data_IF_311861134378
#
_entry.id   IF_311861134378
#
_cell.length_a   1.000
_cell.length_b   1.000
_cell.length_c   1.000
_cell.angle_alpha   90.00
_cell.angle_beta   90.00
_cell.angle_gamma   90.00
#
_symmetry.space_group_name_H-M   'P 1'
#
loop_
_entity.id
_entity.type
_entity.pdbx_description
1 polymer ?
#
# COMPACT_ATOMS: atom_id res chain seq x y z
N UNK A 1 -1.83 -34.85 -1.42
CA UNK A 1 -1.57 -33.73 -1.45
C UNK A 1 -1.45 -33.73 -2.87
N UNK A 2 -3.23 -32.90 -3.86
CA UNK A 2 -2.67 -33.15 -5.43
C UNK A 2 -2.02 -31.69 -5.30
N UNK A 3 -0.77 -31.64 -6.08
CA UNK A 3 0.16 -30.64 -6.42
C UNK A 3 -0.58 -29.70 -7.42
N UNK A 4 -1.16 -28.74 -7.21
CA UNK A 4 -2.43 -28.06 -8.01
C UNK A 4 -1.17 -27.09 -9.21
N UNK A 5 -1.27 -27.35 -10.45
CA UNK A 5 -0.37 -27.48 -11.23
C UNK A 5 -0.50 -25.70 -11.11
N UNK A 6 1.06 -24.97 -11.27
CA UNK A 6 1.03 -23.51 -11.33
C UNK A 6 0.10 -23.32 -12.77
N UNK A 7 -1.15 -22.68 -12.74
CA UNK A 7 -1.70 -22.23 -14.50
C UNK A 7 -1.04 -20.66 -14.59
N UNK A 8 -0.64 -20.59 -15.83
CA UNK A 8 -0.01 -19.52 -16.53
C UNK A 8 -1.27 -18.09 -16.08
N UNK A 9 -0.94 -17.39 -15.61
CA UNK A 9 -1.54 -16.01 -15.06
C UNK A 9 -1.39 -15.00 -15.92
N UNK A 10 -2.54 -15.07 -17.11
CA UNK A 10 -2.55 -14.44 -18.33
C UNK A 10 -3.62 -13.19 -18.34
N UNK A 11 -3.63 -12.23 -18.38
CA UNK A 11 -4.17 -11.14 -18.40
C UNK A 11 -3.96 -9.15 -17.93
N UNK A 12 -5.22 -8.72 -17.54
CA UNK A 12 -5.04 -7.59 -17.37
C UNK A 12 -5.40 -7.56 -15.58
N UNK A 13 -4.79 -6.57 -14.72
CA UNK A 13 -5.09 -6.36 -13.29
C UNK A 13 -5.40 -4.99 -13.46
N UNK A 14 -6.85 -4.84 -12.91
CA UNK A 14 -7.31 -3.64 -13.00
C UNK A 14 -7.51 -3.28 -11.53
N UNK A 15 -7.20 -1.48 -11.05
CA UNK A 15 -7.77 -1.21 -10.16
C UNK A 15 -7.56 0.03 -9.81
N UNK A 16 -7.89 0.85 -8.95
CA UNK A 16 -7.78 2.06 -8.56
C UNK A 16 -7.30 2.67 -7.55
N UNK A 17 -6.25 3.60 -7.33
CA UNK A 17 -5.60 3.96 -6.53
C UNK A 17 -6.09 5.08 -6.00
N UNK A 18 -6.77 5.27 -4.74
CA UNK A 18 -7.27 6.31 -4.32
C UNK A 18 -7.02 7.63 -4.08
N UNK A 19 -5.72 7.59 -3.85
CA UNK A 19 -4.43 8.65 -4.32
C UNK A 19 -2.69 8.58 -4.39
N UNK A 20 -2.47 9.33 -4.93
CA UNK A 20 -0.79 9.42 -5.05
C UNK A 20 -0.88 10.81 -4.47
N UNK A 21 0.08 11.16 -3.19
CA UNK A 21 0.96 12.19 -2.64
C UNK A 21 2.14 12.67 -3.15
N UNK A 22 2.44 13.97 -3.53
CA UNK A 22 4.04 14.02 -3.67
C UNK A 22 4.72 14.68 -2.20
N UNK A 23 5.26 14.48 -1.61
CA UNK A 23 5.59 14.72 -0.02
C UNK A 23 6.41 15.45 -0.69
N UNK A 24 7.18 16.63 0.57
CA UNK A 24 7.94 17.55 0.17
C UNK A 24 9.04 17.51 -0.23
N UNK A 25 9.82 16.33 -0.31
CA UNK A 25 10.48 15.93 -1.35
C UNK A 25 10.13 15.94 -2.79
N UNK A 26 11.33 14.52 -3.52
CA UNK A 26 10.78 13.73 -4.53
C UNK A 26 9.87 12.89 -4.60
N UNK A 27 10.10 12.45 -3.14
CA UNK A 27 9.16 11.09 -3.15
C UNK A 27 7.66 11.02 -3.32
N UNK A 28 6.67 10.06 -3.43
CA UNK A 28 5.57 10.07 -4.09
C UNK A 28 5.26 8.48 -2.96
N UNK A 29 3.68 8.83 -2.50
CA UNK A 29 3.38 7.85 -1.33
C UNK A 29 1.69 7.81 -2.23
N UNK A 30 1.62 6.56 -1.89
CA UNK A 30 0.14 5.58 -2.31
C UNK A 30 -0.57 5.81 -1.03
N UNK A 31 -1.94 6.23 -1.05
CA UNK A 31 -2.68 6.32 0.29
C UNK A 31 -3.91 5.54 -0.40
N UNK A 32 -4.48 4.80 0.15
CA UNK A 32 -5.46 4.24 0.50
C UNK A 32 -6.61 3.73 2.14
N UNK A 33 -8.08 4.36 1.53
CA UNK A 33 -8.88 4.94 3.03
C UNK A 33 -9.40 3.71 2.91
N UNK A 34 -9.07 3.07 4.52
CA UNK A 34 -9.70 2.28 5.27
C UNK A 34 -10.74 2.68 5.97
N UNK A 35 -12.15 1.78 6.09
CA UNK A 35 -13.30 1.95 6.64
C UNK A 35 -13.30 0.57 7.77
N UNK A 36 -12.27 0.00 7.65
CA UNK A 36 -12.41 -0.85 8.74
C UNK A 36 -12.60 -0.73 10.42
N UNK A 37 -13.07 -1.65 10.88
CA UNK A 37 -13.84 -1.70 12.63
C UNK A 37 -12.63 -2.33 12.89
N UNK A 38 -11.90 -2.11 14.23
CA UNK A 38 -11.09 -2.77 14.53
C UNK A 38 -11.10 -3.57 15.87
N UNK A 39 -12.45 -2.97 16.30
CA UNK A 39 -13.07 -3.35 17.85
C UNK A 39 -14.47 -3.94 17.73
N UNK A 40 -15.02 -4.57 18.81
CA UNK A 40 -16.93 -4.28 18.57
C UNK A 40 -16.96 -3.47 19.93
N UNK A 41 -18.17 -3.23 20.08
CA UNK A 41 -18.54 -2.11 21.09
C UNK A 41 -18.31 -0.67 20.59
N UNK A 42 -18.53 -0.03 22.10
CA UNK A 42 -17.61 1.83 21.45
C UNK A 42 -16.10 1.48 20.70
N UNK A 43 -15.89 2.37 19.91
CA UNK A 43 -15.00 2.39 19.06
C UNK A 43 -14.18 3.75 19.31
N UNK A 44 -12.88 4.04 19.83
CA UNK A 44 -12.01 5.15 20.37
C UNK A 44 -11.13 4.85 19.24
N UNK A 45 -10.18 5.96 18.75
CA UNK A 45 -9.56 6.15 17.89
C UNK A 45 -7.96 5.01 18.99
N UNK A 46 -7.85 4.61 20.25
CA UNK A 46 -6.79 3.76 20.49
C UNK A 46 -7.08 2.19 20.04
N UNK A 47 -8.22 2.04 19.66
CA UNK A 47 -7.98 0.81 18.68
C UNK A 47 -7.66 0.58 17.48
N UNK A 48 -7.22 1.86 16.78
CA UNK A 48 -6.22 1.43 16.05
C UNK A 48 -4.98 1.72 15.91
N UNK A 49 -4.30 1.36 17.04
CA UNK A 49 -2.95 1.26 17.14
C UNK A 49 -2.02 0.70 15.61
N UNK A 50 -0.99 0.81 15.89
CA UNK A 50 -0.30 0.60 14.72
C UNK A 50 -0.02 -1.31 14.84
N UNK A 51 0.11 -1.58 15.84
CA UNK A 51 -0.21 -2.83 16.18
C UNK A 51 -1.93 -3.74 15.69
N UNK A 52 -2.39 -3.02 15.69
CA UNK A 52 -3.99 -3.70 15.23
C UNK A 52 -4.40 -3.21 14.24
N UNK A 53 -3.79 -2.31 13.44
CA UNK A 53 -3.87 -2.17 11.88
C UNK A 53 -2.84 -3.16 11.51
N UNK A 54 -2.14 -3.03 11.56
CA UNK A 54 -0.77 -4.14 11.82
C UNK A 54 -1.73 -5.61 11.20
N UNK A 55 -1.86 -5.96 11.96
CA UNK A 55 -2.86 -7.06 12.07
C UNK A 55 -4.21 -7.28 11.05
N UNK A 56 -4.83 -6.51 11.09
CA UNK A 56 -6.01 -5.97 10.09
C UNK A 56 -5.52 -6.04 8.92
N UNK A 57 -4.35 -5.41 8.13
CA UNK A 57 -3.66 -5.05 7.70
C UNK A 57 -3.73 -6.66 6.69
N UNK A 58 -2.83 -7.59 7.38
CA UNK A 58 -2.41 -8.94 7.26
C UNK A 58 -3.83 -9.47 6.67
N UNK A 59 -4.77 -9.21 7.66
CA UNK A 59 -5.99 -10.46 7.69
C UNK A 59 -6.84 -10.24 6.41
N UNK A 60 -6.94 -8.62 5.33
CA UNK A 60 -7.39 -8.05 4.76
C UNK A 60 -6.46 -8.39 3.41
N UNK A 61 -5.46 -9.09 3.28
CA UNK A 61 -4.54 -8.92 2.30
C UNK A 61 -4.70 -7.75 1.80
N UNK A 62 -4.00 -6.55 2.74
CA UNK A 62 -3.56 -5.31 1.80
C UNK A 62 -2.36 -5.40 1.72
N UNK A 63 -1.05 -5.89 2.25
CA UNK A 63 0.19 -6.20 1.25
C UNK A 63 0.41 -6.04 0.00
N UNK A 64 -0.84 -7.16 -0.30
CA UNK A 64 -0.57 -7.45 -1.80
C UNK A 64 -1.16 -6.69 -2.45
N UNK A 65 -2.50 -5.76 -2.59
CA UNK A 65 -3.14 -4.50 -2.96
C UNK A 65 -1.80 -3.65 -2.58
N UNK A 66 -1.31 -2.87 -1.80
CA UNK A 66 -0.09 -2.24 -1.51
C UNK A 66 0.84 -2.65 -2.70
N UNK A 67 1.71 -3.58 -2.62
CA UNK A 67 2.61 -3.96 -3.50
C UNK A 67 2.03 -3.62 -5.06
N UNK A 68 1.10 -4.15 -5.52
CA UNK A 68 0.26 -3.77 -6.65
C UNK A 68 0.37 -2.50 -7.31
N UNK A 69 -0.08 -1.61 -6.36
CA UNK A 69 -0.31 -0.51 -6.53
C UNK A 69 1.37 0.53 -6.51
N UNK A 70 2.10 0.48 -5.50
CA UNK A 70 3.23 0.77 -5.85
C UNK A 70 3.63 0.51 -7.46
N UNK A 71 4.12 -0.82 -7.68
CA UNK A 71 3.88 -0.97 -9.07
C UNK A 71 3.27 -0.25 -9.85
N UNK A 72 1.85 -0.37 -10.04
CA UNK A 72 1.09 0.63 -11.09
C UNK A 72 1.84 2.11 -11.05
N UNK A 73 2.02 2.76 -9.88
CA UNK A 73 2.62 3.96 -9.47
C UNK A 73 3.97 4.01 -10.07
N UNK A 74 5.09 2.73 -9.50
CA UNK A 74 6.55 2.56 -10.43
C UNK A 74 6.54 2.64 -12.20
N UNK A 75 5.32 2.21 -12.81
CA UNK A 75 5.43 2.34 -14.26
C UNK A 75 4.76 3.76 -14.79
N UNK A 76 3.85 3.93 -13.99
CA UNK A 76 3.28 5.90 -14.52
C UNK A 76 4.18 6.42 -13.88
N UNK A 77 5.37 6.69 -13.21
CA UNK A 77 6.34 7.43 -12.62
C UNK A 77 7.47 7.18 -13.41
N UNK A 78 8.06 6.26 -13.95
CA UNK A 78 8.52 5.25 -15.61
C UNK A 78 8.66 6.39 -16.26
N UNK A 79 7.38 6.78 -16.93
CA UNK A 79 6.88 7.77 -17.94
C UNK A 79 7.03 8.93 -17.79
N UNK A 80 6.28 9.58 -16.37
CA UNK A 80 5.81 10.79 -16.09
C UNK A 80 7.16 11.51 -15.25
N UNK A 81 7.92 10.90 -14.77
CA UNK A 81 9.04 11.46 -14.16
C UNK A 81 10.44 11.88 -14.41
N UNK A 82 10.51 12.65 -14.90
CA UNK A 82 12.03 13.19 -15.79
C UNK A 82 13.31 12.84 -14.40
N UNK A 83 13.86 11.74 -14.86
CA UNK A 83 15.24 11.42 -13.71
C UNK A 83 14.62 10.51 -12.95
N UNK A 84 13.63 9.63 -13.35
CA UNK A 84 13.11 8.57 -12.45
C UNK A 84 14.20 7.47 -11.61
N UNK A 85 14.46 7.61 -10.45
CA UNK A 85 14.95 6.89 -9.89
C UNK A 85 13.68 6.31 -8.53
N UNK A 86 13.54 4.84 -8.77
CA UNK A 86 13.00 4.31 -7.47
C UNK A 86 13.45 4.20 -6.23
N UNK A 87 14.50 4.39 -5.64
CA UNK A 87 14.88 4.44 -4.71
C UNK A 87 14.86 6.41 -4.23
N UNK A 88 14.74 6.77 -5.07
CA UNK A 88 14.77 8.61 -4.52
C UNK A 88 13.00 8.78 -4.73
N UNK A 89 12.14 8.45 -5.83
CA UNK A 89 10.88 8.47 -5.71
C UNK A 89 9.94 7.88 -5.22
N UNK A 90 10.02 6.50 -5.01
CA UNK A 90 8.84 5.67 -4.63
C UNK A 90 9.07 5.97 -2.96
N UNK A 91 7.72 6.72 -2.05
CA UNK A 91 7.72 6.79 -1.09
C UNK A 91 7.32 6.20 -0.18
N UNK A 92 6.26 4.28 -0.47
CA UNK A 92 5.80 3.84 0.21
C UNK A 92 4.49 3.80 0.29
N UNK A 93 3.60 3.47 1.13
CA UNK A 93 2.06 3.81 0.98
C UNK A 93 1.84 4.01 2.71
N UNK A 94 0.79 4.67 2.69
CA UNK A 94 0.06 5.09 4.23
C UNK A 94 -1.39 4.48 3.88
N UNK A 95 -2.04 4.40 4.85
CA UNK A 95 -3.31 2.91 4.63
C UNK A 95 -4.03 4.36 5.95
N UNK A 96 -5.38 4.77 5.81
CA UNK A 96 -5.57 5.55 6.38
C UNK A 96 -6.63 5.09 6.90
N UNK A 97 -6.88 4.59 8.03
CA UNK A 97 -7.92 4.11 8.93
C UNK A 97 -9.04 4.80 9.56
N UNK A 98 -9.70 5.88 8.72
CA UNK A 98 -10.52 6.94 9.09
C UNK A 98 -10.95 6.79 10.11
N UNK A 99 -11.53 5.48 10.50
CA UNK A 99 -11.95 5.67 11.72
C UNK A 99 -11.37 6.24 12.93
N UNK A 100 -9.98 5.89 12.91
CA UNK A 100 -9.16 6.19 14.09
C UNK A 100 -8.44 7.68 14.04
N UNK A 101 -8.93 8.24 12.76
CA UNK A 101 -8.74 9.63 13.03
C UNK A 101 -9.63 10.56 13.05
N UNK A 102 -9.33 10.62 14.38
CA UNK A 102 -10.35 11.92 15.30
C UNK A 102 -9.92 13.17 15.38
N UNK A 103 -9.38 13.95 14.16
CA UNK A 103 -8.27 15.22 14.32
C UNK A 103 -7.71 15.70 14.82
N UNK A 104 -7.07 16.87 15.41
CA UNK A 104 -5.75 17.30 15.55
C UNK A 104 -5.26 16.59 17.12
N UNK A 105 -6.75 15.88 18.10
CA UNK A 105 -6.33 15.00 18.91
C UNK A 105 -5.82 13.52 18.51
N UNK A 106 -5.86 13.11 17.69
CA UNK A 106 -5.38 11.96 17.43
C UNK A 106 -4.47 11.25 18.70
N UNK A 107 -4.35 10.30 18.93
CA UNK A 107 -3.49 9.34 19.75
C UNK A 107 -1.99 9.38 18.47
N UNK A 108 -0.68 9.56 18.92
CA UNK A 108 0.21 9.17 18.11
C UNK A 108 -0.03 7.72 17.62
N UNK A 109 0.63 7.46 16.62
CA UNK A 109 0.41 6.25 16.07
C UNK A 109 -1.04 5.49 15.36
N UNK A 110 -1.85 6.15 16.22
CA UNK A 110 -3.15 6.05 15.59
C UNK A 110 -3.82 6.60 14.33
N UNK A 111 -4.65 5.40 13.74
CA UNK A 111 -5.53 5.93 11.95
C UNK A 111 -4.77 5.67 10.48
N UNK A 112 -3.41 5.61 11.20
CA UNK A 112 -2.89 5.87 9.84
C UNK A 112 -1.54 4.49 10.34
N UNK A 113 -1.88 3.84 9.20
CA UNK A 113 -0.59 2.61 8.97
C UNK A 113 0.62 3.09 8.01
N UNK A 114 1.40 3.09 8.40
CA UNK A 114 2.60 2.94 7.24
C UNK A 114 3.70 2.44 6.47
N UNK A 115 4.10 1.92 5.53
CA UNK A 115 4.86 1.11 4.93
C UNK A 115 5.17 1.20 3.77
N UNK A 116 7.25 0.78 4.18
CA UNK A 116 7.76 1.62 3.02
C UNK A 116 8.34 -0.08 1.99
N UNK A 117 7.67 -0.26 1.16
CA UNK A 117 8.03 -1.76 0.64
C UNK A 117 9.65 -1.29 0.23
N UNK A 118 10.76 -2.20 0.16
CA UNK A 118 11.88 -1.78 -0.82
C UNK A 118 11.92 -1.75 -2.18
N UNK A 119 12.57 -0.58 -2.70
CA UNK A 119 11.82 -0.40 -4.03
C UNK A 119 12.25 -1.67 -4.94
N UNK A 120 12.98 -2.36 -4.91
CA UNK A 120 13.65 -3.54 -5.44
C UNK A 120 13.16 -4.30 -5.51
N UNK A 121 11.97 -4.70 -4.31
CA UNK A 121 10.70 -5.65 -4.51
C UNK A 121 9.78 -4.85 -5.41
N UNK A 122 9.28 -4.31 -5.58
CA UNK A 122 8.60 -2.93 -6.52
C UNK A 122 8.99 -3.24 -7.79
N UNK A 123 10.40 -3.11 -8.26
CA UNK A 123 11.00 -3.25 -9.33
C UNK A 123 10.78 -4.74 -9.87
N UNK A 124 11.11 -5.60 -8.59
CA UNK A 124 11.26 -7.46 -9.31
C UNK A 124 9.69 -7.60 -9.62
N UNK A 125 8.97 -7.03 -8.78
CA UNK A 125 7.43 -7.47 -9.06
C UNK A 125 7.10 -7.01 -10.32
N UNK A 126 7.06 -5.76 -10.41
CA UNK A 126 7.17 -5.41 -11.92
C UNK A 126 7.18 -6.14 -13.01
N UNK A 127 8.76 -6.53 -13.34
CA UNK A 127 9.35 -7.60 -14.00
C UNK A 127 8.84 -8.93 -14.09
N UNK A 128 8.56 -9.20 -13.03
CA UNK A 128 8.02 -11.00 -13.33
C UNK A 128 6.23 -10.53 -13.64
N UNK A 129 5.43 -9.09 -13.44
CA UNK A 129 4.44 -9.01 -14.03
C UNK A 129 4.44 -8.89 -15.29
N UNK A 130 5.73 -8.44 -16.25
CA UNK A 130 5.67 -8.24 -17.36
C UNK A 130 6.23 -9.32 -17.76
N UNK A 131 6.41 -10.44 -17.35
CA UNK A 131 7.16 -11.77 -17.74
C UNK A 131 8.56 -12.14 -18.13
N UNK A 132 8.87 -10.82 -17.23
CA UNK A 132 10.52 -11.03 -17.33
C UNK A 132 10.89 -12.33 -16.69
N UNK A 133 11.12 -13.56 -16.75
CA UNK A 133 11.93 -14.36 -15.67
C UNK A 133 12.36 -15.33 -16.82
#
# INVERSE_FOLDING_TARGET
LETVEAAPLRGYLSGSIDAVLRLAGPSYVVVDYKTNRLSRGDLTALHYTQGAMAAEMLRAHYPLQALLYCVALHRFLRWRQPGYDPATHLGGVLYLFVRGMVGPETPSGCGVFDWNPPPALVTALSDLLAGSS
#
